data_IF_782954580083
#
_entry.id   IF_782954580083
#
_cell.length_a   1.000
_cell.length_b   1.000
_cell.length_c   1.000
_cell.angle_alpha   90.00
_cell.angle_beta   90.00
_cell.angle_gamma   90.00
#
_symmetry.space_group_name_H-M   'P 1'
#
loop_
_entity.id
_entity.type
_entity.pdbx_description
1 polymer ?
#
# COMPACT_ATOMS: atom_id res chain seq x y z
N UNK A 1 -57.22 16.45 -11.75
CA UNK A 1 -56.19 16.77 -11.79
C UNK A 1 -55.09 15.33 -12.60
N UNK A 2 -54.54 15.60 -13.50
CA UNK A 2 -53.70 14.81 -14.32
C UNK A 2 -52.50 14.42 -14.44
N UNK A 3 -51.43 14.35 -13.02
CA UNK A 3 -49.75 14.14 -13.21
C UNK A 3 -49.21 13.26 -14.01
N UNK A 4 -48.54 13.62 -14.97
CA UNK A 4 -47.65 12.84 -15.54
C UNK A 4 -45.90 12.73 -15.13
N UNK A 5 -45.70 11.72 -15.37
CA UNK A 5 -44.28 10.83 -14.80
C UNK A 5 -43.55 11.43 -16.02
N UNK A 6 -42.37 11.88 -15.60
CA UNK A 6 -41.31 11.73 -17.01
C UNK A 6 -39.89 11.16 -16.33
N UNK A 7 -38.99 10.58 -16.50
CA UNK A 7 -37.72 10.01 -16.03
C UNK A 7 -37.08 9.77 -17.53
N UNK A 8 -36.12 10.34 -16.98
CA UNK A 8 -34.56 10.62 -17.37
C UNK A 8 -33.35 9.53 -17.08
N UNK A 9 -32.70 8.77 -17.94
CA UNK A 9 -31.70 7.83 -17.76
C UNK A 9 -30.41 8.38 -18.31
N UNK A 10 -29.07 8.38 -17.84
CA UNK A 10 -28.15 8.78 -18.38
C UNK A 10 -27.15 7.83 -18.13
N UNK A 11 -26.47 7.06 -19.29
CA UNK A 11 -25.23 6.11 -18.92
C UNK A 11 -24.35 6.65 -19.78
N UNK A 12 -23.02 6.56 -18.70
CA UNK A 12 -21.84 6.59 -19.37
C UNK A 12 -20.92 5.69 -19.18
N UNK A 13 -20.09 5.46 -20.29
CA UNK A 13 -19.13 4.51 -20.37
C UNK A 13 -18.43 4.95 -20.10
N UNK A 14 -17.50 4.39 -18.98
CA UNK A 14 -15.85 4.71 -18.08
C UNK A 14 -14.68 4.14 -18.37
N UNK A 15 -14.74 3.35 -19.51
CA UNK A 15 -14.08 2.18 -19.83
C UNK A 15 -13.47 1.52 -19.23
N UNK A 16 -13.02 -0.12 -20.04
CA UNK A 16 -12.56 -1.34 -19.01
C UNK A 16 -13.83 -1.90 -18.71
N UNK A 17 -14.42 -1.89 -19.09
CA UNK A 17 -16.37 -2.48 -19.15
C UNK A 17 -17.28 -2.06 -18.35
N UNK A 18 -16.25 -1.24 -17.94
CA UNK A 18 -17.49 0.13 -16.67
C UNK A 18 -18.35 0.78 -17.21
N UNK A 19 -19.26 0.80 -16.53
CA UNK A 19 -20.62 1.92 -16.55
C UNK A 19 -21.08 2.28 -15.54
N UNK A 20 -21.21 3.88 -15.55
CA UNK A 20 -22.12 4.55 -14.71
C UNK A 20 -23.69 5.50 -14.54
N UNK A 21 -24.97 4.97 -14.35
CA UNK A 21 -25.48 5.28 -14.38
C UNK A 21 -26.74 5.78 -13.72
N UNK A 22 -27.16 7.26 -14.01
CA UNK A 22 -28.30 7.83 -13.03
C UNK A 22 -29.35 8.29 -13.77
N UNK A 23 -30.41 7.41 -13.26
CA UNK A 23 -31.76 7.98 -13.56
C UNK A 23 -32.51 8.75 -12.28
N UNK A 24 -33.82 9.64 -13.23
CA UNK A 24 -34.05 10.47 -12.27
C UNK A 24 -36.04 10.44 -12.70
N UNK A 25 -36.77 11.06 -11.75
CA UNK A 25 -37.58 11.23 -12.20
C UNK A 25 -38.30 12.62 -12.32
N UNK A 26 -39.30 13.34 -12.43
CA UNK A 26 -39.71 14.44 -12.29
C UNK A 26 -41.37 13.98 -12.11
N UNK A 27 -42.68 14.81 -11.91
CA UNK A 27 -43.66 14.86 -11.58
C UNK A 27 -43.80 16.19 -12.11
N UNK A 28 -45.00 16.19 -13.59
CA UNK A 28 -45.44 17.20 -14.34
C UNK A 28 -46.83 17.47 -13.95
N UNK A 29 -47.17 18.52 -13.46
CA UNK A 29 -48.84 19.27 -12.94
C UNK A 29 -49.30 19.32 -14.31
N UNK A 30 -51.16 19.58 -13.90
CA UNK A 30 -51.40 20.07 -14.85
C UNK A 30 -51.75 21.19 -15.15
N UNK A 31 -50.95 21.72 -16.61
CA UNK A 31 -51.05 23.06 -16.52
C UNK A 31 -48.94 23.08 -16.86
N UNK A 32 -48.19 22.59 -16.66
CA UNK A 32 -46.89 22.51 -16.64
C UNK A 32 -46.50 23.12 -17.84
N UNK A 33 -45.72 22.93 -18.33
CA UNK A 33 -44.71 22.92 -19.60
C UNK A 33 -43.86 21.44 -19.66
N UNK A 34 -44.43 20.74 -20.03
CA UNK A 34 -43.66 19.01 -20.04
C UNK A 34 -42.25 19.40 -20.77
N UNK A 35 -42.16 19.86 -22.00
CA UNK A 35 -40.73 20.29 -22.32
C UNK A 35 -40.01 20.80 -21.53
N UNK A 36 -40.01 21.98 -20.55
CA UNK A 36 -39.26 23.04 -19.42
C UNK A 36 -38.51 21.66 -18.77
N UNK A 37 -39.50 20.74 -17.70
CA UNK A 37 -39.48 19.99 -16.77
C UNK A 37 -38.63 18.57 -17.66
N UNK A 38 -38.67 18.10 -18.89
CA UNK A 38 -37.74 17.43 -19.02
C UNK A 38 -36.41 18.29 -19.74
N UNK A 39 -36.23 19.08 -19.96
CA UNK A 39 -34.90 19.88 -20.34
C UNK A 39 -34.17 20.90 -18.61
N UNK A 40 -34.64 20.83 -17.23
CA UNK A 40 -34.52 20.80 -16.18
C UNK A 40 -34.16 19.17 -15.66
N UNK A 41 -35.14 18.19 -15.89
CA UNK A 41 -34.49 16.63 -15.36
C UNK A 41 -33.22 16.60 -16.14
N UNK A 42 -33.15 16.84 -17.70
CA UNK A 42 -32.04 16.29 -18.55
C UNK A 42 -30.92 17.25 -17.92
N UNK A 43 -30.83 18.15 -17.61
CA UNK A 43 -29.48 18.64 -17.46
C UNK A 43 -29.24 18.59 -16.14
N UNK A 44 -29.92 18.57 -15.26
CA UNK A 44 -29.62 18.14 -13.43
C UNK A 44 -29.24 16.50 -13.39
N UNK A 45 -29.44 15.11 -14.54
CA UNK A 45 -29.19 14.49 -14.87
C UNK A 45 -27.68 14.12 -15.51
N UNK A 46 -27.64 15.00 -16.25
CA UNK A 46 -26.03 15.19 -17.09
C UNK A 46 -24.88 15.92 -16.04
N UNK A 47 -25.76 17.05 -15.09
CA UNK A 47 -24.46 17.51 -14.21
C UNK A 47 -24.22 16.54 -13.14
N UNK A 48 -25.51 16.16 -12.59
CA UNK A 48 -24.88 15.53 -11.37
C UNK A 48 -24.43 14.29 -11.78
N UNK A 49 -24.35 13.65 -13.01
CA UNK A 49 -23.71 11.66 -13.04
C UNK A 49 -22.08 12.66 -13.55
N UNK A 50 -21.91 13.82 -14.54
CA UNK A 50 -20.38 14.24 -14.50
C UNK A 50 -19.69 14.68 -13.36
N UNK A 51 -20.56 15.47 -12.67
CA UNK A 51 -19.93 15.90 -11.13
C UNK A 51 -19.49 14.73 -10.21
N UNK A 52 -20.47 13.76 -10.66
CA UNK A 52 -19.90 12.35 -9.85
C UNK A 52 -18.75 11.62 -9.93
N UNK A 53 -18.57 11.72 -11.61
CA UNK A 53 -17.60 11.24 -11.99
C UNK A 53 -16.24 11.59 -11.94
N UNK A 54 -16.08 13.05 -11.97
CA UNK A 54 -14.86 13.49 -11.63
C UNK A 54 -14.87 13.60 -10.40
N UNK A 55 -15.60 14.07 -9.50
CA UNK A 55 -15.06 13.85 -7.70
C UNK A 55 -14.91 12.46 -7.63
N UNK A 56 -15.21 11.26 -8.28
CA UNK A 56 -14.62 10.11 -7.91
C UNK A 56 -13.76 9.48 -8.14
N UNK A 57 -12.68 10.14 -9.80
CA UNK A 57 -11.40 10.43 -10.36
C UNK A 57 -10.34 11.19 -9.17
N UNK A 58 -11.46 12.51 -9.00
CA UNK A 58 -9.84 13.50 -8.28
C UNK A 58 -9.61 12.42 -6.69
N UNK A 59 -10.81 11.98 -6.26
CA UNK A 59 -10.73 10.99 -4.90
C UNK A 59 -9.73 9.92 -5.34
N UNK A 60 -9.79 9.04 -6.15
CA UNK A 60 -8.78 8.43 -6.94
C UNK A 60 -7.35 8.37 -6.70
N UNK A 61 -7.53 9.41 -8.19
CA UNK A 61 -5.71 10.24 -7.64
C UNK A 61 -5.31 10.39 -6.63
N UNK A 62 -5.89 11.22 -5.57
CA UNK A 62 -5.24 11.59 -4.37
C UNK A 62 -4.81 10.62 -3.61
N UNK A 63 -5.78 9.26 -3.76
CA UNK A 63 -5.38 8.30 -3.31
C UNK A 63 -3.96 7.40 -3.63
N UNK A 64 -4.12 7.45 -5.32
CA UNK A 64 -3.16 6.98 -5.92
C UNK A 64 -1.55 7.80 -5.29
N UNK A 65 -1.47 8.93 -5.26
CA UNK A 65 -0.82 9.40 -4.73
C UNK A 65 -0.02 9.61 -3.62
N UNK A 66 -1.20 9.75 -2.41
CA UNK A 66 -0.49 9.28 -1.09
C UNK A 66 0.21 7.69 -1.11
N UNK A 67 -0.42 7.14 -1.54
CA UNK A 67 -0.18 5.42 -1.67
C UNK A 67 1.23 5.73 -2.48
N UNK A 68 1.72 6.21 -3.59
CA UNK A 68 2.99 6.03 -3.87
C UNK A 68 3.90 6.44 -2.93
N UNK A 69 3.84 7.64 -2.54
CA UNK A 69 4.38 8.30 -1.38
C UNK A 69 5.08 7.50 -0.14
N UNK A 70 3.83 6.45 0.55
CA UNK A 70 4.16 5.22 1.26
C UNK A 70 4.75 4.60 0.48
N UNK A 71 4.89 4.07 -0.92
CA UNK A 71 6.02 2.93 -0.93
C UNK A 71 7.27 3.43 -1.39
N UNK A 72 7.35 4.77 -1.55
CA UNK A 72 8.61 5.36 -1.99
C UNK A 72 9.65 5.63 0.03
N UNK A 73 8.51 5.88 0.53
CA UNK A 73 9.36 5.77 2.09
C UNK A 73 10.05 4.53 2.49
N UNK A 74 8.86 3.40 2.18
CA UNK A 74 9.13 2.34 2.27
C UNK A 74 10.27 1.33 1.83
N UNK A 75 10.35 2.36 0.19
CA UNK A 75 11.45 1.54 -0.23
C UNK A 75 12.85 2.62 -0.13
N UNK A 76 12.91 3.43 0.82
CA UNK A 76 13.74 4.13 1.13
C UNK A 76 14.13 3.46 2.45
N UNK A 77 13.35 2.83 3.25
CA UNK A 77 13.58 2.12 4.47
C UNK A 77 14.21 0.67 4.10
N UNK A 78 13.42 0.11 3.76
CA UNK A 78 14.54 -0.96 2.98
C UNK A 78 15.37 -1.35 2.24
N UNK A 79 16.18 -0.03 1.64
CA UNK A 79 17.46 0.51 1.08
C UNK A 79 18.23 0.63 2.24
N UNK A 80 17.87 1.13 3.23
CA UNK A 80 18.85 1.84 3.84
C UNK A 80 19.34 0.29 5.34
N UNK A 81 17.93 -0.65 5.30
CA UNK A 81 17.90 -1.54 6.05
C UNK A 81 19.00 -2.69 4.90
N UNK A 82 18.96 -2.95 3.93
CA UNK A 82 19.89 -3.51 2.89
C UNK A 82 21.35 -3.04 3.19
N UNK A 83 21.28 -1.87 3.19
CA UNK A 83 22.75 -1.13 3.66
C UNK A 83 23.63 -1.82 4.89
N UNK A 84 22.56 -1.72 5.76
CA UNK A 84 23.02 -2.40 7.06
C UNK A 84 23.63 -3.53 7.72
N UNK A 85 22.84 -4.47 6.42
CA UNK A 85 22.64 -5.77 6.57
C UNK A 85 23.98 -6.20 5.97
N UNK A 86 24.33 -5.63 4.66
CA UNK A 86 25.04 -6.00 4.06
C UNK A 86 26.27 -5.32 4.58
N UNK A 87 26.55 -4.20 5.46
CA UNK A 87 27.77 -3.97 6.21
C UNK A 87 27.90 -4.87 7.47
N UNK A 88 27.31 -5.41 7.90
CA UNK A 88 27.00 -6.50 8.98
C UNK A 88 27.96 -8.06 8.06
N UNK A 89 27.60 -8.42 7.12
CA UNK A 89 28.24 -9.21 6.50
C UNK A 89 29.90 -9.15 6.45
N UNK A 90 30.24 -8.24 6.60
CA UNK A 90 31.61 -7.40 6.19
C UNK A 90 32.23 -7.32 7.02
N UNK A 91 31.75 -7.09 8.34
CA UNK A 91 32.52 -7.24 9.83
C UNK A 91 33.15 -8.43 9.87
N UNK A 92 34.57 -8.73 10.12
CA UNK A 92 34.76 -9.62 10.46
C UNK A 92 34.59 -9.92 12.04
N UNK A 93 34.53 -11.38 12.42
CA UNK A 93 34.11 -11.39 13.28
C UNK A 93 34.50 -11.18 14.66
N UNK A 94 33.93 -10.58 15.54
CA UNK A 94 34.80 -9.16 16.78
C UNK A 94 35.47 -10.41 17.46
N UNK A 95 36.66 -10.74 17.46
CA UNK A 95 37.76 -11.35 18.19
C UNK A 95 37.38 -10.85 19.89
N UNK A 96 36.21 -10.46 20.58
CA UNK A 96 36.28 -10.50 21.58
C UNK A 96 36.54 -11.31 22.91
N UNK A 97 37.82 -12.07 22.40
CA UNK A 97 38.33 -13.17 23.73
C UNK A 97 39.09 -11.86 24.80
N UNK A 98 38.10 -11.85 25.83
CA UNK A 98 38.66 -11.49 27.30
C UNK A 98 40.27 -12.87 27.12
N UNK A 99 41.33 -12.20 27.39
CA UNK A 99 42.35 -12.83 27.51
C UNK A 99 42.31 -13.58 29.51
N UNK A 100 41.31 -14.90 29.23
CA UNK A 100 41.22 -15.91 30.31
C UNK A 100 42.76 -16.30 30.74
N UNK A 101 43.00 -15.65 31.98
CA UNK A 101 44.33 -15.71 32.31
C UNK A 101 44.02 -17.72 33.25
N UNK A 102 44.57 -18.35 31.85
CA UNK A 102 45.14 -19.36 31.84
C UNK A 102 46.02 -20.08 33.44
N UNK A 103 45.60 -20.28 34.35
CA UNK A 103 46.25 -20.76 35.85
C UNK A 103 46.90 -22.17 35.36
N UNK A 104 48.25 -22.56 34.94
CA UNK A 104 48.87 -23.88 35.03
C UNK A 104 48.71 -24.20 36.56
N UNK A 105 47.39 -24.97 36.54
CA UNK A 105 47.23 -25.85 37.92
C UNK A 105 48.08 -27.21 37.60
N UNK A 106 48.99 -27.34 38.09
CA UNK A 106 49.35 -28.82 38.29
C UNK A 106 50.27 -29.70 37.54
N UNK A 107 51.15 -29.30 37.68
CA UNK A 107 52.11 -31.00 36.87
C UNK A 107 52.26 -32.18 37.48
N UNK A 108 51.36 -32.74 37.15
CA UNK A 108 51.53 -34.71 37.72
C UNK A 108 52.94 -34.80 37.21
N UNK A 109 53.84 -35.04 38.25
CA UNK A 109 54.83 -35.97 37.94
C UNK A 109 55.04 -37.21 38.00
N UNK A 110 54.70 -37.88 36.68
CA UNK A 110 54.59 -39.39 36.33
C UNK A 110 55.97 -39.58 36.67
N UNK A 111 56.68 -40.32 38.00
CA UNK A 111 57.98 -41.32 37.58
C UNK A 111 58.03 -42.12 37.26
N UNK A 112 59.31 -42.35 35.84
CA UNK A 112 59.66 -43.40 35.10
C UNK A 112 61.16 -43.80 35.34
N UNK A 113 61.56 -44.57 35.54
CA UNK A 113 62.79 -44.94 35.95
C UNK A 113 63.66 -45.01 34.83
N UNK A 114 65.03 -44.63 35.06
CA UNK A 114 65.95 -44.81 33.82
C UNK A 114 66.03 -45.89 33.28
N UNK A 115 66.56 -45.84 32.22
CA UNK A 115 67.15 -46.76 30.97
C UNK A 115 68.79 -46.76 31.28
N UNK A 116 69.06 -47.47 32.65
CA UNK A 116 70.70 -48.24 32.42
C UNK A 116 70.86 -49.35 32.97
N UNK A 117 70.37 -50.92 32.27
CA UNK A 117 70.72 -52.01 32.81
C UNK A 117 71.45 -52.48 31.28
N UNK A 118 72.18 -52.57 31.35
CA UNK A 118 73.32 -52.93 30.09
C UNK A 118 73.76 -54.47 30.72
N UNK A 119 73.53 -55.32 29.94
CA UNK A 119 74.73 -56.72 30.34
C UNK A 119 74.01 -57.63 31.32
#
# INVERSE_FOLDING_TARGET
MKIKTISYKRVLNLGNYENKHLELFAEVEEGENPEVAILQLADTVERTIRESVTKEYNRQMLQAEGQKEKLLDEIAELKHELKKLGKIKDEPPKEDNPHIPFDPGGTLKTDEPDPNESF
#
